data_IF_546830760645
#
_entry.id   IF_546830760645
#
_cell.length_a   1.000
_cell.length_b   1.000
_cell.length_c   1.000
_cell.angle_alpha   90.00
_cell.angle_beta   90.00
_cell.angle_gamma   90.00
#
_symmetry.space_group_name_H-M   'P 1'
#
loop_
_entity.id
_entity.type
_entity.pdbx_description
1 polymer ?
#
# COMPACT_ATOMS: atom_id res chain seq x y z
N UNK A 1 3.93 -13.53 -13.89
CA UNK A 1 3.12 -12.27 -13.63
C UNK A 1 3.29 -12.12 -11.76
N UNK A 2 3.28 -10.96 -12.11
CA UNK A 2 3.68 -10.07 -10.56
C UNK A 2 1.94 -9.39 -10.13
N UNK A 3 1.21 -9.95 -9.54
CA UNK A 3 -0.18 -9.45 -9.37
C UNK A 3 -0.33 -8.65 -7.77
N UNK A 4 -0.79 -7.55 -8.18
CA UNK A 4 -1.09 -6.72 -6.44
C UNK A 4 -1.88 -7.71 -6.00
N UNK A 5 -1.39 -7.64 -4.60
CA UNK A 5 -2.55 -8.80 -3.33
C UNK A 5 -3.34 -7.68 -3.12
N UNK A 6 -4.74 -8.62 -3.24
CA UNK A 6 -5.85 -8.23 -3.27
C UNK A 6 -6.51 -7.21 -4.43
N UNK A 7 -6.21 -7.42 -5.58
CA UNK A 7 -6.39 -6.93 -6.78
C UNK A 7 -7.88 -7.80 -7.30
N UNK A 8 -9.22 -7.37 -7.10
CA UNK A 8 -9.83 -8.49 -7.67
C UNK A 8 -10.59 -8.11 -9.11
N UNK A 9 -10.31 -7.36 -9.85
CA UNK A 9 -10.05 -7.18 -11.49
C UNK A 9 -9.98 -8.15 -11.95
N UNK A 10 -7.85 -7.66 -11.24
CA UNK A 10 -6.74 -8.62 -12.29
C UNK A 10 -6.04 -9.23 -11.85
N UNK A 11 -6.20 -9.77 -10.58
CA UNK A 11 -5.33 -10.20 -9.45
C UNK A 11 -5.80 -11.95 -9.69
N UNK A 12 -4.71 -12.56 -9.03
CA UNK A 12 -4.89 -14.17 -8.34
C UNK A 12 -5.41 -14.53 -7.36
N UNK A 13 -6.82 -15.02 -7.59
CA UNK A 13 -7.45 -14.93 -6.75
C UNK A 13 -7.03 -15.73 -5.29
N UNK A 14 -6.14 -17.16 -6.11
CA UNK A 14 -5.44 -17.67 -5.35
C UNK A 14 -4.63 -16.83 -3.90
N UNK A 15 -3.59 -15.97 -4.46
CA UNK A 15 -2.77 -15.13 -3.88
C UNK A 15 -4.02 -14.14 -2.67
N UNK A 16 -4.61 -13.49 -2.91
CA UNK A 16 -5.77 -12.66 -2.80
C UNK A 16 -6.85 -13.75 -1.10
N UNK A 17 -6.76 -14.66 -1.86
CA UNK A 17 -7.42 -16.06 -0.97
C UNK A 17 -6.13 -16.18 0.05
N UNK A 18 -5.20 -16.55 0.07
CA UNK A 18 -3.69 -16.94 0.94
C UNK A 18 -3.75 -15.53 1.74
N UNK A 19 -3.68 -14.35 1.54
CA UNK A 19 -3.33 -13.35 2.09
C UNK A 19 -4.84 -12.47 2.86
N UNK A 20 -5.51 -12.98 2.73
CA UNK A 20 -6.85 -12.76 3.22
C UNK A 20 -7.02 -13.68 4.49
N UNK A 21 -6.68 -15.35 4.43
CA UNK A 21 -6.62 -16.34 5.45
C UNK A 21 -5.74 -15.93 6.18
N UNK A 22 -4.24 -16.06 5.91
CA UNK A 22 -3.40 -15.58 6.89
C UNK A 22 -3.08 -14.32 8.01
N UNK A 23 -2.88 -13.40 6.56
CA UNK A 23 -2.78 -12.15 7.08
C UNK A 23 -3.63 -11.12 7.43
N UNK A 24 -5.32 -11.39 7.21
CA UNK A 24 -6.39 -10.74 7.10
C UNK A 24 -6.80 -9.71 6.36
N UNK A 25 -5.74 -10.25 5.05
CA UNK A 25 -5.83 -8.51 3.90
C UNK A 25 -7.05 -8.79 3.40
N UNK A 26 -7.84 -8.00 3.64
CA UNK A 26 -9.32 -7.11 2.77
C UNK A 26 -9.29 -6.58 2.10
N UNK A 27 -8.28 -5.53 1.62
CA UNK A 27 -7.94 -4.53 0.97
C UNK A 27 -7.01 -4.91 0.18
N UNK A 28 -6.68 -4.19 -1.29
CA UNK A 28 -5.66 -4.17 -2.10
C UNK A 28 -4.32 -3.75 -1.63
N UNK A 29 -3.74 -4.47 -1.35
CA UNK A 29 -2.04 -3.82 -1.03
C UNK A 29 -1.46 -2.67 -1.98
N UNK A 30 -2.11 -1.83 -2.53
CA UNK A 30 -1.85 -0.62 -3.08
C UNK A 30 -1.94 0.85 -1.90
N UNK A 31 -0.99 1.44 -2.26
CA UNK A 31 -0.33 2.93 -1.52
C UNK A 31 -0.14 4.04 -2.07
N UNK A 32 -0.67 5.24 -2.25
CA UNK A 32 -0.39 6.65 -2.51
C UNK A 32 0.15 7.20 -1.45
N UNK A 33 1.83 6.79 -1.41
CA UNK A 33 2.84 7.44 -0.49
C UNK A 33 3.00 8.39 -0.65
N UNK A 34 3.17 9.59 -1.49
CA UNK A 34 3.21 10.25 -1.98
C UNK A 34 2.21 11.35 -3.14
N UNK A 35 1.83 12.32 -3.03
CA UNK A 35 1.38 13.23 -4.06
C UNK A 35 2.29 14.97 -3.98
N UNK A 36 2.57 14.85 -5.27
CA UNK A 36 3.70 16.14 -5.80
C UNK A 36 2.60 17.18 -6.64
N UNK A 37 2.26 18.33 -6.53
CA UNK A 37 1.68 19.15 -7.33
C UNK A 37 2.19 20.58 -6.94
N UNK A 38 1.61 21.43 -7.80
CA UNK A 38 1.66 22.91 -7.60
C UNK A 38 0.46 23.35 -7.61
N UNK A 39 0.94 23.64 -6.25
CA UNK A 39 -0.67 24.77 -5.15
C UNK A 39 -1.51 25.58 -6.19
N UNK A 40 -2.74 25.35 -5.93
CA UNK A 40 -3.01 25.98 -6.57
C UNK A 40 -4.04 27.17 -6.77
N UNK A 41 -3.48 27.66 -5.75
CA UNK A 41 -3.67 29.09 -5.52
C UNK A 41 -2.17 30.18 -5.34
N UNK A 42 -1.16 29.75 -4.81
CA UNK A 42 0.15 30.30 -4.88
C UNK A 42 1.49 29.74 -5.93
N UNK A 43 0.53 28.31 -6.55
CA UNK A 43 2.11 28.20 -7.55
C UNK A 43 2.84 27.53 -7.02
N UNK A 44 3.07 27.69 -5.70
CA UNK A 44 4.21 26.84 -5.20
C UNK A 44 4.46 25.60 -5.06
N UNK A 45 5.40 24.57 -4.85
CA UNK A 45 5.42 22.90 -5.16
C UNK A 45 5.03 22.59 -3.70
N UNK A 46 3.84 21.59 -3.72
CA UNK A 46 3.63 20.62 -2.72
C UNK A 46 3.74 19.94 -2.58
N UNK A 47 4.13 19.12 -1.62
CA UNK A 47 4.57 17.86 -1.16
C UNK A 47 3.70 17.15 -0.27
N UNK A 48 2.54 16.64 -0.56
CA UNK A 48 1.69 15.77 0.30
C UNK A 48 2.05 14.07 0.33
N UNK A 49 2.45 13.95 1.95
CA UNK A 49 2.73 12.84 1.91
C UNK A 49 1.63 12.08 3.14
N UNK A 50 1.80 10.28 2.97
CA UNK A 50 0.82 9.59 3.58
C UNK A 50 1.32 8.29 4.49
N UNK A 51 1.25 8.51 5.12
CA UNK A 51 1.94 7.06 6.27
C UNK A 51 0.78 6.06 5.52
N UNK A 52 1.86 4.66 6.13
CA UNK A 52 0.91 3.58 5.93
C UNK A 52 0.04 3.41 6.76
N UNK A 53 -0.82 2.74 6.32
CA UNK A 53 -2.19 2.17 7.25
C UNK A 53 -1.92 0.72 8.71
N UNK A 54 -2.30 0.67 9.78
CA UNK A 54 -2.64 -0.32 10.08
C UNK A 54 -2.02 -1.72 9.35
N UNK A 55 -3.02 -2.22 8.02
CA UNK A 55 -3.15 -3.31 7.35
C UNK A 55 -1.61 -3.30 7.15
N UNK A 56 -0.88 -1.90 6.16
CA UNK A 56 0.48 -2.36 5.49
C UNK A 56 1.32 -2.41 6.77
N UNK A 57 1.36 -2.18 7.99
CA UNK A 57 2.46 -2.45 8.58
C UNK A 57 2.40 -3.70 9.51
N UNK A 58 1.22 -4.33 9.53
CA UNK A 58 0.96 -5.37 10.47
C UNK A 58 1.60 -6.45 9.24
N UNK A 59 1.71 -6.40 7.68
CA UNK A 59 2.22 -7.15 6.82
C UNK A 59 3.77 -6.64 6.86
N UNK A 60 4.10 -6.12 6.95
CA UNK A 60 5.56 -5.32 6.94
C UNK A 60 6.34 -6.07 8.68
N UNK A 61 5.48 -5.86 9.17
CA UNK A 61 5.92 -6.77 10.69
C UNK A 61 6.01 -8.34 10.29
N UNK A 62 5.29 -8.85 10.16
CA UNK A 62 5.23 -10.32 9.83
C UNK A 62 5.87 -10.92 8.51
N UNK A 63 6.57 -9.89 8.12
CA UNK A 63 7.24 -10.24 7.27
C UNK A 63 9.02 -9.58 7.35
N UNK A 64 9.04 -9.22 8.66
CA UNK A 64 10.47 -8.39 9.10
C UNK A 64 11.05 -7.51 8.02
N UNK A 65 10.00 -6.54 7.37
CA UNK A 65 10.01 -5.64 6.53
C UNK A 65 10.12 -4.18 6.86
N UNK A 66 10.47 -3.92 8.30
CA UNK A 66 9.71 -2.90 9.09
C UNK A 66 10.89 -1.61 9.00
N UNK A 67 11.63 -2.00 8.50
CA UNK A 67 13.29 -1.34 7.84
C UNK A 67 12.93 -0.98 6.37
N UNK A 68 12.05 -0.84 5.23
CA UNK A 68 12.24 -0.79 4.12
C UNK A 68 10.60 -0.12 4.14
N UNK A 69 9.85 -0.03 5.00
CA UNK A 69 9.16 1.31 5.40
C UNK A 69 9.86 2.70 6.10
N UNK A 70 10.95 2.90 6.01
CA UNK A 70 11.59 4.11 6.31
C UNK A 70 11.69 5.58 5.06
N UNK A 71 10.61 6.02 4.58
CA UNK A 71 11.20 6.79 3.49
C UNK A 71 12.06 8.20 4.28
#
# INVERSE_FOLDING_TARGET
>A
FHHIVGDTSHGDIRHTRFFRTHYGCTRMLLHAQSLALSHPVTGEPLLLKAALDDQWMRILEEFAWVESAKV
#
